data_IF_791217137018
#
_entry.id   IF_791217137018
#
_cell.length_a   1.000
_cell.length_b   1.000
_cell.length_c   1.000
_cell.angle_alpha   90.00
_cell.angle_beta   90.00
_cell.angle_gamma   90.00
#
_symmetry.space_group_name_H-M   'P 1'
#
loop_
_entity.id
_entity.type
_entity.pdbx_description
1 polymer ?
#
# COMPACT_ATOMS: atom_id res chain seq x y z
N UNK A 1 -17.55 -37.98 31.75
CA UNK A 1 -17.36 -36.38 32.24
C UNK A 1 -16.50 -35.66 31.09
N UNK A 2 -16.18 -35.84 29.81
CA UNK A 2 -15.39 -35.17 29.11
C UNK A 2 -16.09 -34.92 27.40
N UNK A 3 -15.33 -33.58 27.21
CA UNK A 3 -15.96 -32.79 25.64
C UNK A 3 -16.85 -31.75 26.49
N UNK A 4 -16.60 -30.28 26.33
CA UNK A 4 -16.98 -30.00 25.09
C UNK A 4 -15.92 -28.68 24.98
N UNK A 5 -14.80 -28.19 25.48
CA UNK A 5 -13.95 -27.18 25.07
C UNK A 5 -12.73 -26.87 23.39
N UNK A 6 -12.98 -27.58 22.88
CA UNK A 6 -12.29 -27.70 21.93
C UNK A 6 -13.09 -27.04 20.66
N UNK A 7 -14.07 -26.65 20.37
CA UNK A 7 -14.95 -26.48 19.21
C UNK A 7 -14.76 -24.99 18.72
N UNK A 8 -14.54 -24.06 19.84
CA UNK A 8 -14.43 -23.02 19.28
C UNK A 8 -12.67 -21.71 18.70
N UNK A 9 -11.55 -22.92 19.42
CA UNK A 9 -10.54 -22.57 18.46
C UNK A 9 -10.69 -23.08 17.00
N UNK A 10 -11.31 -24.48 16.36
CA UNK A 10 -11.05 -24.62 15.50
C UNK A 10 -11.71 -24.08 14.40
N UNK A 11 -13.04 -23.29 14.87
CA UNK A 11 -13.60 -22.56 14.01
C UNK A 11 -13.25 -21.10 13.32
N UNK A 12 -12.31 -20.47 14.30
CA UNK A 12 -11.41 -19.07 14.15
C UNK A 12 -10.56 -19.59 13.36
N UNK A 13 -9.77 -21.05 13.76
CA UNK A 13 -8.49 -21.55 12.68
C UNK A 13 -9.10 -21.48 11.11
N UNK A 14 -10.41 -22.36 11.17
CA UNK A 14 -10.60 -22.54 9.34
C UNK A 14 -11.03 -20.99 9.03
N UNK A 15 -12.06 -20.31 9.81
CA UNK A 15 -12.09 -19.22 9.00
C UNK A 15 -10.74 -18.29 8.84
N UNK A 16 -9.79 -18.22 9.37
CA UNK A 16 -8.51 -17.58 8.82
C UNK A 16 -7.62 -18.12 7.65
N UNK A 17 -7.80 -19.37 8.05
CA UNK A 17 -7.80 -20.23 6.22
C UNK A 17 -8.24 -19.73 5.22
N UNK A 18 -9.79 -19.62 5.17
CA UNK A 18 -10.84 -19.43 4.30
C UNK A 18 -10.28 -17.91 3.62
N UNK A 19 -10.20 -16.81 4.82
CA UNK A 19 -9.76 -15.60 4.21
C UNK A 19 -8.43 -15.73 3.86
N UNK A 20 -7.60 -16.20 3.99
CA UNK A 20 -6.11 -16.32 3.61
C UNK A 20 -6.30 -17.26 2.38
N UNK A 21 -7.25 -17.57 1.47
CA UNK A 21 -6.75 -18.23 0.78
C UNK A 21 -8.02 -17.69 -0.58
N UNK A 22 -8.81 -16.65 -0.07
CA UNK A 22 -9.67 -15.11 -0.94
C UNK A 22 -8.83 -14.36 -1.54
N UNK A 23 -7.74 -14.15 -0.68
CA UNK A 23 -7.05 -13.05 -1.12
C UNK A 23 -5.57 -13.00 -2.04
N UNK A 24 -5.59 -14.48 -2.68
CA UNK A 24 -4.92 -14.68 -3.95
C UNK A 24 -5.32 -14.61 -4.98
N UNK A 25 -6.62 -13.73 -4.83
CA UNK A 25 -6.58 -13.70 -6.52
C UNK A 25 -6.89 -11.72 -6.54
N UNK A 26 -6.42 -11.31 -5.34
CA UNK A 26 -6.01 -9.32 -5.29
C UNK A 26 -4.78 -9.36 -6.16
N UNK A 27 -3.32 -10.44 -6.45
CA UNK A 27 -2.47 -10.57 -7.43
C UNK A 27 -2.62 -10.70 -8.56
N UNK A 28 -3.62 -11.08 -9.09
CA UNK A 28 -3.51 -11.20 -10.83
C UNK A 28 -4.12 -10.26 -11.42
N UNK A 29 -5.01 -8.88 -10.19
CA UNK A 29 -5.46 -7.98 -11.06
C UNK A 29 -5.01 -6.55 -11.29
N UNK A 30 -3.45 -6.48 -11.17
CA UNK A 30 -2.53 -4.85 -11.48
C UNK A 30 -2.93 -5.71 -13.18
N UNK A 31 -2.42 -6.46 -13.61
CA UNK A 31 -1.86 -6.45 -14.86
C UNK A 31 -2.65 -5.97 -16.14
N UNK A 32 -4.21 -6.27 -16.02
CA UNK A 32 -5.27 -5.96 -16.54
C UNK A 32 -5.82 -4.64 -16.26
N UNK A 33 -5.77 -3.68 -15.42
CA UNK A 33 -5.71 -2.18 -15.10
C UNK A 33 -4.86 -1.58 -15.89
N UNK A 34 -3.95 -1.96 -16.26
CA UNK A 34 -3.06 -1.44 -16.91
C UNK A 34 -2.99 -1.22 -18.38
N UNK A 35 -3.75 -1.96 -18.72
CA UNK A 35 -4.42 -2.08 -20.21
C UNK A 35 -5.74 -1.51 -20.75
N UNK A 36 -6.09 -0.98 -19.65
CA UNK A 36 -7.30 0.61 -20.22
C UNK A 36 -7.18 1.87 -19.76
N UNK A 37 -6.28 2.47 -19.77
CA UNK A 37 -5.30 3.20 -19.58
C UNK A 37 -6.48 4.46 -20.75
N UNK A 38 -7.63 4.62 -20.07
CA UNK A 38 -8.44 5.51 -20.96
C UNK A 38 -7.72 6.81 -20.99
N UNK A 39 -7.14 7.69 -21.97
CA UNK A 39 -6.98 8.80 -22.04
C UNK A 39 -7.81 10.08 -20.83
N UNK A 40 -9.02 9.66 -20.93
CA UNK A 40 -10.03 10.31 -20.07
C UNK A 40 -9.56 10.51 -18.39
N UNK A 41 -9.12 9.46 -18.17
CA UNK A 41 -8.24 9.37 -16.48
C UNK A 41 -7.16 10.02 -16.29
N UNK A 42 -6.32 10.93 -17.32
CA UNK A 42 -4.85 11.60 -17.22
C UNK A 42 -4.92 12.92 -16.02
N UNK A 43 -6.57 13.42 -16.39
CA UNK A 43 -6.61 14.77 -15.29
C UNK A 43 -6.92 14.24 -13.47
N UNK A 44 -7.76 13.40 -13.70
CA UNK A 44 -7.95 12.71 -11.91
C UNK A 44 -6.35 12.32 -11.44
N UNK A 45 -5.86 11.41 -12.27
CA UNK A 45 -4.49 11.10 -11.68
C UNK A 45 -3.03 11.91 -11.57
N UNK A 46 -3.82 13.19 -12.53
CA UNK A 46 -2.80 14.26 -12.07
C UNK A 46 -2.92 15.09 -10.76
N UNK A 47 -4.38 15.14 -10.87
CA UNK A 47 -4.64 15.84 -9.58
C UNK A 47 -4.48 15.23 -8.36
N UNK A 48 -4.69 13.82 -7.91
CA UNK A 48 -4.39 13.33 -6.94
C UNK A 48 -2.97 12.67 -6.90
N UNK A 49 -1.81 12.90 -7.72
CA UNK A 49 -0.57 12.83 -7.79
C UNK A 49 -0.08 13.95 -6.60
N UNK A 50 -1.03 15.27 -7.70
CA UNK A 50 -0.54 16.80 -7.18
C UNK A 50 -0.68 16.87 -5.87
N UNK A 51 -1.82 16.08 -5.36
CA UNK A 51 -2.40 15.97 -3.83
C UNK A 51 -1.46 15.21 -2.85
N UNK A 52 -0.96 14.17 -3.21
CA UNK A 52 -0.30 13.22 -3.01
C UNK A 52 1.61 13.37 -2.46
N UNK A 53 1.65 14.43 -3.52
CA UNK A 53 3.29 15.33 -3.59
C UNK A 53 3.32 16.07 -2.73
N UNK A 54 2.15 16.98 -2.63
CA UNK A 54 2.08 18.32 -1.30
C UNK A 54 1.75 17.92 -0.17
N UNK A 55 1.54 16.11 0.11
CA UNK A 55 1.45 16.27 1.69
C UNK A 55 2.66 15.00 1.71
N UNK A 56 3.38 14.93 0.96
CA UNK A 56 4.26 13.77 1.09
C UNK A 56 5.80 14.50 0.84
N UNK A 57 5.73 15.54 0.84
CA UNK A 57 6.73 16.69 0.72
C UNK A 57 7.53 16.82 2.18
N UNK A 58 6.80 17.77 2.84
CA UNK A 58 6.65 18.21 4.58
C UNK A 58 6.87 16.84 4.62
N UNK A 59 6.00 15.14 5.03
CA UNK A 59 6.67 14.06 5.58
C UNK A 59 7.79 13.70 5.37
N UNK A 60 8.46 13.79 4.37
CA UNK A 60 9.98 13.51 3.85
C UNK A 60 11.21 14.52 5.00
N UNK A 61 10.73 15.95 4.63
CA UNK A 61 11.84 16.47 5.30
C UNK A 61 11.55 16.30 6.94
N UNK A 62 10.03 15.74 7.24
CA UNK A 62 10.35 15.63 8.92
C UNK A 62 11.40 14.38 9.25
N UNK A 63 10.65 13.66 9.05
CA UNK A 63 11.64 12.24 8.84
C UNK A 63 13.20 12.59 8.31
N UNK A 64 13.61 13.54 7.57
CA UNK A 64 15.16 13.95 7.65
C UNK A 64 15.60 14.50 8.57
N UNK A 65 14.95 15.34 8.85
CA UNK A 65 15.03 16.17 10.54
C UNK A 65 14.99 15.15 11.74
N UNK A 66 14.28 14.69 11.99
CA UNK A 66 14.21 13.29 13.38
C UNK A 66 15.72 12.97 12.76
N UNK A 67 15.73 11.94 11.41
CA UNK A 67 17.32 11.88 11.90
C UNK A 67 18.36 12.58 11.51
N UNK A 68 18.47 13.92 12.14
CA UNK A 68 19.59 14.60 12.27
C UNK A 68 20.55 15.01 10.61
N UNK A 69 19.89 14.77 9.65
CA UNK A 69 20.09 15.29 8.05
C UNK A 69 19.69 15.80 7.71
N UNK A 70 20.40 16.90 6.48
CA UNK A 70 19.99 17.57 5.92
C UNK A 70 18.57 17.29 5.34
N UNK A 71 17.60 18.39 5.57
CA UNK A 71 16.16 18.04 4.88
C UNK A 71 16.34 17.33 3.24
N UNK A 72 16.92 18.35 2.35
CA UNK A 72 17.21 17.73 1.17
C UNK A 72 17.57 16.12 0.85
N UNK A 73 18.26 15.33 2.02
CA UNK A 73 18.18 14.18 1.94
C UNK A 73 17.20 13.73 1.85
N UNK A 74 15.85 13.90 2.63
CA UNK A 74 14.60 13.33 2.96
C UNK A 74 13.84 13.57 1.21
N UNK A 75 14.06 14.66 0.48
CA UNK A 75 13.61 15.11 -0.81
C UNK A 75 14.24 13.87 -2.04
N UNK A 76 15.50 13.93 -1.58
CA UNK A 76 16.13 12.40 -2.67
C UNK A 76 15.55 10.93 -2.27
N UNK A 77 14.90 11.26 -1.17
CA UNK A 77 14.90 9.44 -0.47
C UNK A 77 13.32 9.34 -1.02
N UNK A 78 12.59 11.14 -1.12
CA UNK A 78 11.08 10.60 -1.20
C UNK A 78 10.53 10.54 -3.19
N UNK A 79 11.76 10.97 -3.69
CA UNK A 79 12.04 10.90 -5.24
C UNK A 79 12.75 9.32 -5.91
N UNK A 80 13.55 9.01 -5.11
CA UNK A 80 13.79 7.77 -5.39
C UNK A 80 12.62 6.81 -4.87
N UNK A 81 11.96 6.30 -3.79
CA UNK A 81 11.15 5.57 -3.07
C UNK A 81 9.86 5.87 -4.14
N UNK A 82 9.29 6.84 -4.55
CA UNK A 82 8.31 7.22 -5.69
C UNK A 82 8.70 6.38 -7.19
N UNK A 83 10.29 6.49 -7.68
CA UNK A 83 10.14 5.95 -8.65
C UNK A 83 10.38 4.52 -9.11
N UNK A 84 10.87 4.09 -7.32
CA UNK A 84 10.81 2.62 -7.19
C UNK A 84 9.23 1.78 -6.94
N UNK A 85 8.41 2.17 -6.16
CA UNK A 85 7.29 2.21 -6.16
C UNK A 85 6.27 1.81 -7.61
N UNK A 86 6.40 2.71 -8.62
CA UNK A 86 6.13 2.32 -9.93
C UNK A 86 5.99 1.36 -10.49
N UNK A 87 7.30 1.54 -10.54
CA UNK A 87 8.13 0.25 -11.20
C UNK A 87 7.49 -1.07 -10.72
#
# INVERSE_FOLDING_TARGET
>A
MTHTTTSHSDSIFAATLEWLREDSAFFTRPATTIRSFESKNLRPDLLAGLTVVVVMLPQAMAYALIADLPPQTGLYAAIVASIVGVL
#
